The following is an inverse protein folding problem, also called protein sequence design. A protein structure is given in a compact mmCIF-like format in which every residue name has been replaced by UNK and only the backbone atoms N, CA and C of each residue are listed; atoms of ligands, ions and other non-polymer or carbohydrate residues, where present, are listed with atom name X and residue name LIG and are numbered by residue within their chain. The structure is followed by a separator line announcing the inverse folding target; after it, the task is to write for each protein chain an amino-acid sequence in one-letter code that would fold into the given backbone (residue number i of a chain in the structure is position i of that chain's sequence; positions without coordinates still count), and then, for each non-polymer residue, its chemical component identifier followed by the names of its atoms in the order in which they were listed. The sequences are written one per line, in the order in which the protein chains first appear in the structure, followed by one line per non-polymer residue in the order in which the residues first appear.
data_IF_955975855439
#
_entry.id   IF_955975855439
#
_cell.length_a   1.000
_cell.length_b   1.000
_cell.length_c   1.000
_cell.angle_alpha   90.00
_cell.angle_beta   90.00
_cell.angle_gamma   90.00
#
_symmetry.space_group_name_H-M   'P 1'
#
loop_
_entity.id
_entity.type
_entity.pdbx_description
1 polymer ?
#
# COMPACT_ATOMS: atom_id res chain seq x y z
N UNK A 1 4.15 31.03 3.08
CA UNK A 1 3.92 29.59 2.77
C UNK A 1 2.05 29.31 2.70
N UNK A 2 1.39 29.19 1.52
CA UNK A 2 0.07 29.17 1.51
C UNK A 2 -0.44 27.89 1.92
N UNK A 3 -1.38 27.75 2.37
CA UNK A 3 -1.69 26.51 3.08
C UNK A 3 -1.79 25.28 1.77
N UNK A 4 -2.00 25.85 0.57
CA UNK A 4 -2.34 24.97 -0.67
C UNK A 4 -0.47 24.28 -0.81
N UNK A 5 0.31 25.31 -1.19
CA UNK A 5 1.65 25.04 -0.53
C UNK A 5 2.00 23.66 0.48
N UNK A 6 1.39 23.52 1.96
CA UNK A 6 1.74 22.82 2.63
C UNK A 6 1.24 21.54 2.44
N UNK A 7 -0.35 21.42 1.99
CA UNK A 7 -1.03 20.41 1.32
C UNK A 7 -0.68 19.32 0.12
N UNK A 8 0.19 20.64 -1.00
CA UNK A 8 1.06 19.66 -1.63
C UNK A 8 2.18 19.17 -1.42
N UNK A 9 3.20 19.63 -0.17
CA UNK A 9 3.93 18.77 0.36
C UNK A 9 3.91 17.47 0.85
N UNK A 10 2.74 17.80 1.95
CA UNK A 10 2.23 16.46 2.76
C UNK A 10 1.84 15.61 1.36
N UNK A 11 0.84 15.88 0.47
CA UNK A 11 0.14 14.63 -0.73
C UNK A 11 1.38 14.37 -1.22
N UNK A 12 3.07 15.23 -1.44
CA UNK A 12 3.83 13.81 -1.85
C UNK A 12 4.54 13.11 -0.81
N UNK A 13 4.25 13.91 -0.25
CA UNK A 13 5.13 12.61 1.49
C UNK A 13 3.98 11.36 1.62
N UNK A 14 2.59 11.87 1.07
CA UNK A 14 1.92 10.77 1.39
C UNK A 14 2.29 9.66 -0.05
N UNK A 15 2.18 10.25 -1.14
CA UNK A 15 2.57 9.07 -2.51
C UNK A 15 4.05 8.55 -2.27
N UNK A 16 4.74 9.22 -1.56
CA UNK A 16 5.88 8.34 -1.04
C UNK A 16 5.48 7.54 -0.23
N UNK A 17 5.15 7.51 0.92
CA UNK A 17 4.68 6.45 1.66
C UNK A 17 3.83 5.20 0.98
N UNK A 18 2.97 5.66 0.21
CA UNK A 18 2.45 4.81 -0.15
C UNK A 18 3.63 3.66 -1.29
N UNK A 19 4.32 4.66 -1.99
CA UNK A 19 5.30 3.89 -3.17
C UNK A 19 6.00 2.76 -2.08
N UNK A 20 6.25 2.88 -1.44
CA UNK A 20 7.32 2.85 -0.02
C UNK A 20 6.40 1.42 0.10
N UNK A 21 5.38 1.33 0.65
CA UNK A 21 4.45 0.48 0.75
C UNK A 21 3.85 -0.51 0.20
N UNK A 22 3.96 -0.14 -1.40
CA UNK A 22 4.31 -0.78 -2.40
C UNK A 22 5.26 -1.95 -2.73
N UNK A 23 6.59 -1.25 -3.11
CA UNK A 23 7.13 -1.57 -2.35
C UNK A 23 7.68 -2.89 -1.52
N UNK A 24 7.18 -2.81 -0.64
CA UNK A 24 7.44 -3.47 0.89
C UNK A 24 6.23 -4.64 0.25
N UNK A 25 4.65 -4.68 -0.22
CA UNK A 25 4.21 -5.98 -0.63
C UNK A 25 5.01 -6.34 -1.82
N UNK A 26 5.49 -6.15 -2.37
CA UNK A 26 6.36 -6.70 -3.82
C UNK A 26 7.55 -7.55 -2.90
N UNK A 27 8.20 -6.90 -2.00
CA UNK A 27 9.08 -8.32 -1.07
C UNK A 27 8.49 -8.72 -0.63
N UNK A 28 7.34 -8.56 0.20
CA UNK A 28 6.33 -10.07 1.06
C UNK A 28 6.18 -10.73 -0.10
N UNK A 29 5.32 -10.51 -1.55
CA UNK A 29 5.45 -11.37 -2.39
C UNK A 29 6.36 -12.66 -2.60
N UNK A 30 7.23 -11.65 -3.36
CA UNK A 30 8.35 -12.91 -3.82
C UNK A 30 9.10 -13.60 -2.52
N UNK A 31 8.92 -13.32 -1.20
CA UNK A 31 9.55 -14.04 -0.15
C UNK A 31 8.59 -15.22 0.23
N UNK A 32 6.97 -14.55 -0.08
CA UNK A 32 6.22 -15.87 0.06
C UNK A 32 6.47 -16.81 -1.23
N UNK A 33 6.34 -16.22 -2.38
CA UNK A 33 6.71 -16.90 -3.59
C UNK A 33 7.68 -17.97 -3.30
N UNK A 34 9.17 -17.49 -2.94
CA UNK A 34 10.06 -18.36 -2.21
C UNK A 34 10.13 -19.69 -1.30
N UNK A 35 9.11 -19.26 -0.59
CA UNK A 35 9.08 -20.42 0.16
C UNK A 35 8.03 -20.94 -0.11
N UNK A 36 6.59 -21.24 -0.84
CA UNK A 36 5.78 -21.51 -1.08
C UNK A 36 7.01 -22.43 -2.25
N UNK A 37 7.60 -22.70 -3.32
CA UNK A 37 8.14 -22.58 -3.81
C UNK A 37 9.38 -24.18 -3.07
N UNK A 38 9.89 -23.33 -1.90
CA UNK A 38 10.39 -24.25 -1.40
C UNK A 38 9.66 -25.94 -0.59
N UNK A 39 8.59 -25.16 0.01
CA UNK A 39 7.74 -26.09 0.79
C UNK A 39 7.26 -27.13 -0.37
N UNK A 40 6.87 -26.85 -2.05
CA UNK A 40 6.62 -27.64 -2.59
C UNK A 40 7.83 -28.71 -2.96
N UNK A 41 9.06 -28.06 -2.84
CA UNK A 41 10.41 -29.07 -3.49
C UNK A 41 10.85 -30.22 -1.85
N UNK A 42 10.20 -29.50 -1.17
CA UNK A 42 10.17 -30.24 0.54
C UNK A 42 9.35 -31.79 0.26
N UNK A 43 7.63 -31.18 -0.15
CA UNK A 43 7.02 -31.92 -0.30
C UNK A 43 6.66 -33.21 -1.28
N UNK A 44 7.54 -32.53 -2.88
CA UNK A 44 8.20 -33.70 -4.19
C UNK A 44 9.24 -34.69 -3.16
N UNK A 45 10.06 -34.54 -2.55
CA UNK A 45 10.77 -35.11 -1.73
C UNK A 45 11.06 -36.47 -1.07
N UNK A 46 9.25 -35.92 0.26
CA UNK A 46 8.82 -36.33 0.93
C UNK A 46 7.81 -37.71 0.01
N UNK A 47 7.42 -37.39 -0.60
CA UNK A 47 6.35 -38.20 -1.90
C UNK A 47 7.62 -39.38 -2.61
N UNK A 48 8.13 -38.69 -3.00
CA UNK A 48 9.77 -39.77 -3.64
C UNK A 48 10.25 -40.75 -2.95
N UNK A 49 9.83 -40.13 -1.71
CA UNK A 49 10.21 -41.06 -0.52
C UNK A 49 10.13 -42.52 -0.21
N UNK A 50 10.64 -43.88 -0.55
CA UNK A 50 9.88 -45.03 -0.33
C UNK A 50 10.96 -45.52 0.73
N UNK A 51 10.31 -46.15 1.92
CA UNK A 51 11.13 -47.70 2.95
C UNK A 51 12.00 -48.22 1.75
N UNK A 52 13.20 -48.78 1.89
CA UNK A 52 13.83 -50.09 1.49
C UNK A 52 12.98 -51.08 1.35
N UNK A 53 12.91 -51.91 0.32
CA UNK A 53 12.04 -53.56 0.47
C UNK A 53 13.11 -54.79 1.15
N UNK A 54 14.04 -54.22 1.73
CA UNK A 54 15.52 -55.38 1.92
C UNK A 54 16.58 -54.28 2.48
N UNK A 55 17.58 -55.19 3.13
CA UNK A 55 18.46 -54.71 4.37
C UNK A 55 18.16 -55.56 5.46
N UNK A 56 19.13 -55.10 6.53
CA UNK A 56 19.17 -55.26 7.67
C UNK A 56 18.60 -54.68 8.64
N UNK A 57 18.61 -54.68 10.23
CA UNK A 57 17.72 -54.11 10.95
C UNK A 57 18.64 -52.12 11.23
N UNK A 58 19.59 -52.34 10.93
CA UNK A 58 20.20 -51.48 10.83
C UNK A 58 19.74 -50.29 10.02
N UNK A 59 19.53 -50.80 8.46
CA UNK A 59 19.53 -49.95 7.61
C UNK A 59 18.02 -49.58 7.26
N UNK A 60 17.16 -50.75 7.98
CA UNK A 60 15.61 -50.05 8.13
C UNK A 60 15.52 -48.58 9.08
N UNK A 61 16.05 -48.75 10.03
CA UNK A 61 16.79 -47.85 11.07
C UNK A 61 16.80 -46.49 10.43
N UNK A 62 17.92 -46.29 9.84
CA UNK A 62 18.34 -45.77 8.75
C UNK A 62 17.56 -44.64 8.09
N UNK A 63 16.47 -45.42 7.01
CA UNK A 63 15.32 -45.49 6.56
C UNK A 63 14.69 -44.43 7.20
N UNK A 64 13.86 -45.50 8.49
CA UNK A 64 13.25 -44.22 9.15
C UNK A 64 13.70 -43.33 9.71
N UNK A 65 14.63 -42.82 9.56
CA UNK A 65 15.39 -42.07 10.54
C UNK A 65 15.77 -40.68 9.19
N UNK A 66 15.90 -41.18 8.10
CA UNK A 66 15.64 -40.19 6.80
C UNK A 66 14.47 -40.02 6.70
N UNK A 67 13.30 -41.02 6.39
CA UNK A 67 11.53 -40.37 6.10
C UNK A 67 11.38 -39.35 7.19
N UNK A 68 11.63 -39.32 8.72
CA UNK A 68 11.38 -38.36 10.18
C UNK A 68 12.37 -37.62 10.05
N UNK A 69 13.07 -36.96 9.19
CA UNK A 69 13.97 -36.06 9.09
C UNK A 69 13.22 -35.10 7.60
N UNK A 70 12.79 -35.78 6.46
CA UNK A 70 12.28 -35.30 5.30
C UNK A 70 10.73 -34.75 5.52
N UNK A 71 10.22 -35.33 6.78
CA UNK A 71 8.84 -34.94 7.27
C UNK A 71 9.04 -33.84 8.41
N UNK A 72 9.92 -33.75 9.00
CA UNK A 72 10.49 -32.42 9.60
C UNK A 72 10.93 -31.55 8.69
N UNK A 73 11.84 -31.34 7.93
CA UNK A 73 12.10 -30.26 7.01
C UNK A 73 11.23 -29.79 6.20
N UNK A 74 9.68 -30.82 5.91
CA UNK A 74 8.96 -30.33 5.12
C UNK A 74 7.65 -29.74 6.45
N UNK A 75 7.92 -29.98 7.61
CA UNK A 75 7.01 -29.29 8.18
C UNK A 75 7.28 -28.01 9.03
N UNK A 76 8.64 -27.60 8.53
CA UNK A 76 9.27 -26.28 9.05
C UNK A 76 9.39 -25.52 7.75
N UNK A 77 9.33 -25.68 6.11
CA UNK A 77 8.93 -25.22 5.38
C UNK A 77 7.52 -24.76 5.08
N UNK A 78 6.65 -25.33 6.00
CA UNK A 78 5.18 -24.77 5.65
C UNK A 78 4.92 -24.22 6.97
N UNK A 79 6.15 -23.81 7.69
CA UNK A 79 5.53 -22.86 8.67
C UNK A 79 6.40 -21.77 8.42
N UNK A 80 7.52 -21.93 7.70
CA UNK A 80 7.86 -20.24 7.05
C UNK A 80 6.98 -20.08 6.28
N UNK A 81 6.31 -20.78 5.46
CA UNK A 81 5.44 -20.52 4.30
C UNK A 81 4.42 -19.80 4.93
N UNK A 82 3.51 -20.49 6.35
CA UNK A 82 2.39 -19.38 6.89
C UNK A 82 2.75 -18.17 7.44
N UNK A 83 4.33 -17.85 7.72
CA UNK A 83 4.72 -16.81 8.19
C UNK A 83 4.99 -15.98 7.24
N UNK A 84 5.73 -16.27 6.12
CA UNK A 84 5.52 -15.22 4.89
C UNK A 84 4.37 -15.10 4.77
N UNK A 85 3.12 -15.64 4.84
CA UNK A 85 2.01 -15.63 4.22
C UNK A 85 1.54 -14.15 5.05
N UNK A 86 1.51 -14.54 6.60
CA UNK A 86 0.79 -13.64 7.40
C UNK A 86 1.46 -12.34 7.51
N UNK A 87 2.95 -11.96 7.10
CA UNK A 87 3.84 -10.72 6.60
C UNK A 87 3.25 -10.24 5.34
N UNK A 88 2.61 -11.28 4.47
CA UNK A 88 2.59 -10.61 3.23
C UNK A 88 0.77 -9.80 3.09
N UNK A 89 0.04 -10.65 4.25
CA UNK A 89 -1.00 -9.99 4.84
C UNK A 89 -1.54 -8.54 5.63
N UNK A 90 -0.51 -8.29 6.37
CA UNK A 90 0.33 -7.31 7.35
C UNK A 90 0.53 -6.22 5.63
N UNK A 91 1.54 -6.27 4.96
CA UNK A 91 1.87 -5.33 3.98
C UNK A 91 0.94 -4.89 2.99
N UNK A 92 0.04 -6.08 2.61
CA UNK A 92 -1.03 -5.69 1.77
C UNK A 92 -2.19 -4.50 2.62
N UNK A 93 -2.24 -4.58 4.12
CA UNK A 93 -2.95 -4.25 4.81
C UNK A 93 -2.44 -2.33 4.92
N UNK A 94 -0.87 -2.54 5.13
CA UNK A 94 -0.45 -1.35 5.43
C UNK A 94 -0.10 -0.39 3.95
N UNK A 95 -0.44 -1.13 2.98
CA UNK A 95 -0.44 -0.44 1.43
C UNK A 95 -2.36 0.31 1.51
N UNK A 96 -2.95 -0.68 1.94
CA UNK A 96 -4.22 -0.26 2.29
C UNK A 96 -4.48 1.50 3.02
N UNK A 97 -3.94 1.08 4.31
CA UNK A 97 -4.16 2.56 4.77
C UNK A 97 -3.19 3.41 4.46
N UNK A 98 -1.80 3.64 3.93
CA UNK A 98 -1.34 4.34 3.41
C UNK A 98 -2.06 4.63 2.08
N UNK A 99 -2.79 4.23 1.15
CA UNK A 99 -3.53 4.93 0.38
C UNK A 99 -4.80 5.42 0.82
N UNK A 100 -5.54 5.00 1.79
CA UNK A 100 -6.61 5.65 2.57
C UNK A 100 -5.72 7.04 2.77
N UNK A 101 -4.26 7.29 3.79
CA UNK A 101 -3.88 8.37 3.90
C UNK A 101 -3.84 9.22 2.66
N UNK A 102 -3.67 8.57 1.96
CA UNK A 102 -3.33 9.87 0.65
C UNK A 102 -4.41 10.67 0.16
N UNK A 103 -5.44 9.86 -0.15
CA UNK A 103 -6.88 10.01 -0.51
C UNK A 103 -7.22 11.39 0.08
N UNK A 104 -7.25 11.09 1.78
CA UNK A 104 -8.05 11.99 2.89
C UNK A 104 -6.89 13.44 2.17
N UNK A 105 -6.01 13.36 2.38
CA UNK A 105 -5.23 14.59 1.77
C UNK A 105 -5.17 14.85 0.63
N UNK A 106 -5.59 14.21 -0.45
CA UNK A 106 -6.00 14.52 -1.63
C UNK A 106 -7.26 15.36 -1.79
N UNK A 107 -8.42 14.97 -1.30
CA UNK A 107 -9.74 15.42 -0.87
C UNK A 107 -9.21 16.92 -0.11
N UNK A 108 -8.85 16.93 0.78
CA UNK A 108 -8.09 18.40 1.25
C UNK A 108 -7.91 19.09 0.19
N UNK A 109 -6.96 18.59 -0.66
CA UNK A 109 -6.80 19.46 -1.55
C UNK A 109 -7.50 20.15 -2.45
N UNK A 110 -8.62 19.05 -3.22
CA UNK A 110 -9.89 19.77 -3.27
C UNK A 110 -10.29 20.61 -2.97
N UNK A 111 -11.02 20.48 -1.94
CA UNK A 111 -11.95 21.46 -0.97
C UNK A 111 -11.00 22.97 -0.83
N UNK A 112 -9.53 22.87 -0.73
CA UNK A 112 -8.80 24.25 -0.74
C UNK A 112 -8.71 25.04 -2.04
N UNK A 113 -9.06 24.31 -3.19
CA UNK A 113 -8.66 24.33 -4.22
C UNK A 113 -10.26 25.21 -4.52
N UNK A 114 -11.28 24.32 -4.44
CA UNK A 114 -12.46 24.71 -4.75
C UNK A 114 -12.81 26.42 -3.63
N UNK A 115 -12.54 26.03 -2.45
CA UNK A 115 -13.02 27.26 -1.78
C UNK A 115 -12.01 28.56 -2.23
N UNK A 116 -10.80 28.19 -2.88
CA UNK A 116 -10.53 29.65 -2.96
C UNK A 116 -10.55 30.33 -4.45
N UNK A 117 -11.19 29.19 -5.64
CA UNK A 117 -12.27 29.33 -6.78
C UNK A 117 -13.85 30.32 -6.20
N UNK A 118 -14.10 30.23 -4.93
CA UNK A 118 -14.91 30.41 -4.39
C UNK A 118 -15.21 31.78 -4.32
N UNK A 119 -13.86 31.72 -3.28
CA UNK A 119 -13.79 33.50 -3.14
C UNK A 119 -12.99 34.16 -3.78
N UNK A 120 -11.89 33.98 -5.00
CA UNK A 120 -11.86 34.58 -6.19
C UNK A 120 -12.86 34.72 -6.88
N UNK A 121 -14.04 34.25 -6.67
CA UNK A 121 -14.90 34.86 -7.87
C UNK A 121 -15.70 35.74 -6.72
N UNK A 122 -16.33 35.91 -5.64
CA UNK A 122 -17.08 36.47 -4.81
C UNK A 122 -15.85 38.03 -4.74
N UNK A 123 -14.70 37.81 -4.63
CA UNK A 123 -13.98 38.69 -5.03
C UNK A 123 -14.01 39.90 -6.22
N UNK A 124 -14.17 39.08 -6.94
CA UNK A 124 -13.95 39.95 -8.66
C UNK A 124 -15.52 40.23 -8.37
N UNK A 125 -16.94 39.79 -8.03
CA UNK A 125 -18.02 40.32 -8.09
C UNK A 125 -18.15 41.53 -7.41
N UNK A 126 -17.16 41.58 -6.08
CA UNK A 126 -17.64 42.73 -5.07
C UNK A 126 -16.61 44.10 -6.45
N UNK A 127 -15.75 43.39 -6.50
CA UNK A 127 -15.05 44.49 -7.49
C UNK A 127 -16.04 45.06 -8.51
N UNK A 128 -16.68 44.56 -8.99
CA UNK A 128 -17.18 44.43 -10.36
C UNK A 128 -18.56 45.25 -9.86
N UNK A 129 -19.31 45.29 -8.43
CA UNK A 129 -20.15 46.00 -8.49
C UNK A 129 -20.07 47.15 -7.82
N UNK A 130 -18.83 47.32 -7.15
CA UNK A 130 -18.15 48.45 -6.57
C UNK A 130 -17.81 49.36 -8.43
N UNK A 131 -17.41 49.22 -9.11
CA UNK A 131 -16.97 49.93 -10.15
C UNK A 131 -18.07 50.06 -10.75
N UNK A 132 -19.75 49.79 -11.00
CA UNK A 132 -20.92 49.63 -11.37
C UNK A 132 -21.71 51.03 -10.28
N UNK A 133 -21.45 50.87 -9.20
CA UNK A 133 -21.72 51.98 -7.99
C UNK A 133 -21.22 53.32 -8.20
N UNK A 134 -20.03 53.15 -8.48
CA UNK A 134 -19.56 54.77 -8.76
C UNK A 134 -19.73 54.96 -10.14
N UNK A 135 -19.52 54.64 -10.97
CA UNK A 135 -20.06 54.75 -12.35
C UNK A 135 -22.03 55.16 -12.28
N UNK A 136 -22.49 55.03 -11.90
CA UNK A 136 -24.14 54.88 -11.11
C UNK A 136 -24.31 56.29 -10.65
N UNK A 137 -23.29 56.28 -9.19
CA UNK A 137 -22.65 58.02 -8.51
C UNK A 137 -23.10 58.72 -9.22
N UNK A 138 -21.97 58.60 -10.51
CA UNK A 138 -21.02 60.19 -11.41
C UNK A 138 -22.24 60.49 -12.14
N UNK A 139 -22.99 60.05 -12.84
CA UNK A 139 -24.12 60.16 -13.57
C UNK A 139 -25.06 60.87 -13.12
N UNK A 140 -25.66 60.81 -11.24
CA UNK A 140 -26.80 61.80 -11.02
C UNK A 140 -26.32 63.18 -10.53
N UNK A 141 -25.03 63.24 -10.71
CA UNK A 141 -24.25 64.82 -10.27
C UNK A 141 -24.67 65.75 -11.51
N UNK A 142 -24.72 65.22 -12.62
CA UNK A 142 -24.82 65.67 -13.62
C UNK A 142 -26.39 66.77 -14.52
N UNK A 143 -27.26 66.17 -13.97
CA UNK A 143 -28.72 66.99 -14.06
C UNK A 143 -29.08 68.12 -13.13
N UNK A 144 -28.63 69.51 -12.91
CA UNK A 144 -29.06 70.22 -12.48
C UNK A 144 -28.56 71.36 -12.91
#
# INVERSE_FOLDING_TARGET
MTIRTRLASVLRARKAQEDIARGAVTRANARLADTVAEAAARHDSMEGWAVPRGGDAASYMAAIAAGRALATALSEARALERVARAETDVEVENLREAAKRRRSVEKLVERTIEAQRVKELADAQRAADEVAGQRAAGGRGETR
#
